data_IF_370844813577
#
_entry.id   IF_370844813577
#
_cell.length_a   1.000
_cell.length_b   1.000
_cell.length_c   1.000
_cell.angle_alpha   90.00
_cell.angle_beta   90.00
_cell.angle_gamma   90.00
#
_symmetry.space_group_name_H-M   'P 1'
#
loop_
_entity.id
_entity.type
_entity.pdbx_description
1 polymer ?
#
# COMPACT_ATOMS: atom_id res chain seq x y z
N UNK A 1 -12.97 1.99 7.60
CA UNK A 1 -12.02 2.09 6.75
C UNK A 1 -11.23 3.39 6.99
N UNK A 2 -9.91 3.43 7.08
CA UNK A 2 -9.22 4.39 7.93
C UNK A 2 -9.07 5.94 6.47
N UNK A 3 -8.72 5.57 6.02
CA UNK A 3 -8.87 6.40 4.72
C UNK A 3 -10.14 7.23 4.26
N UNK A 4 -11.24 7.05 4.69
CA UNK A 4 -12.69 7.77 5.01
C UNK A 4 -12.38 8.57 5.78
N UNK A 5 -11.94 8.61 6.97
CA UNK A 5 -11.43 9.40 8.16
C UNK A 5 -10.52 10.55 7.79
N UNK A 6 -9.68 9.99 7.03
CA UNK A 6 -7.87 10.85 6.44
C UNK A 6 -9.04 11.83 4.91
N UNK A 7 -9.85 11.80 4.73
CA UNK A 7 -10.54 12.73 3.35
C UNK A 7 -10.36 12.13 2.20
N UNK A 8 -9.64 10.72 2.33
CA UNK A 8 -8.93 10.07 1.28
C UNK A 8 -9.49 8.93 0.53
N UNK A 9 -10.05 8.61 -1.14
CA UNK A 9 -10.78 7.94 -0.82
C UNK A 9 -10.15 6.38 -2.07
N UNK A 10 -10.01 5.60 -2.02
CA UNK A 10 -9.47 4.59 -3.33
C UNK A 10 -9.49 4.71 -4.64
N UNK A 11 -10.94 5.41 -4.87
CA UNK A 11 -11.36 5.93 -6.33
C UNK A 11 -9.90 7.06 -6.46
N UNK A 12 -10.06 7.95 -5.32
CA UNK A 12 -8.80 9.47 -5.56
C UNK A 12 -7.63 8.79 -5.67
N UNK A 13 -7.15 8.16 -4.91
CA UNK A 13 -5.67 6.88 -5.14
C UNK A 13 -5.58 6.30 -6.38
N UNK A 14 -6.23 5.92 -6.38
CA UNK A 14 -6.71 5.04 -7.88
C UNK A 14 -6.45 6.38 -8.89
N UNK A 15 -7.58 7.25 -9.17
CA UNK A 15 -7.27 8.06 -10.15
C UNK A 15 -5.90 8.75 -9.94
N UNK A 16 -5.30 9.13 -9.29
CA UNK A 16 -4.02 9.70 -9.20
C UNK A 16 -3.08 9.23 -9.65
N UNK A 17 -3.02 7.69 -9.24
CA UNK A 17 -1.86 7.50 -10.17
C UNK A 17 -2.15 6.31 -11.52
N UNK A 18 -3.04 6.23 -12.11
CA UNK A 18 -3.71 6.26 -13.19
C UNK A 18 -3.87 4.74 -13.23
N UNK A 19 -4.56 3.98 -12.42
CA UNK A 19 -5.35 2.67 -12.26
C UNK A 19 -6.45 2.76 -12.01
N UNK A 20 -6.94 1.66 -12.44
CA UNK A 20 -8.29 1.36 -11.87
C UNK A 20 -8.48 1.05 -10.27
N UNK A 21 -9.93 1.41 -9.73
CA UNK A 21 -10.52 1.43 -8.31
C UNK A 21 -10.33 -0.36 -7.99
N UNK A 22 -11.08 -0.92 -9.13
CA UNK A 22 -10.78 -2.15 -8.30
C UNK A 22 -9.20 -3.03 -8.05
N UNK A 23 -8.52 -2.20 -8.87
CA UNK A 23 -7.09 -3.06 -8.49
C UNK A 23 -6.39 -2.51 -7.26
N UNK A 24 -6.85 -1.07 -6.61
CA UNK A 24 -6.85 -0.57 -5.34
C UNK A 24 -7.32 -1.33 -4.39
N UNK A 25 -8.51 -1.72 -4.68
CA UNK A 25 -9.27 -2.68 -3.74
C UNK A 25 -8.39 -4.11 -3.64
N UNK A 26 -8.32 -4.69 -4.75
CA UNK A 26 -7.29 -5.98 -4.40
C UNK A 26 -6.42 -5.92 -3.86
N UNK A 27 -5.71 -4.75 -4.35
CA UNK A 27 -4.39 -5.02 -3.50
C UNK A 27 -4.26 -4.00 -1.84
N UNK A 28 -5.41 -3.61 -1.79
CA UNK A 28 -5.56 -3.31 -0.36
C UNK A 28 -6.47 -4.66 0.67
N UNK A 29 -6.96 -5.34 0.04
CA UNK A 29 -7.37 -6.60 0.59
C UNK A 29 -6.17 -8.10 0.17
N UNK A 30 -5.12 -7.74 0.21
CA UNK A 30 -3.87 -8.86 -0.07
C UNK A 30 -4.42 -9.97 -1.08
N UNK A 31 -5.45 -9.73 -2.09
CA UNK A 31 -5.75 -10.46 -2.99
C UNK A 31 -4.56 -10.36 -4.47
N UNK A 32 -4.15 -8.97 -4.52
CA UNK A 32 -3.03 -8.24 -5.97
C UNK A 32 -1.81 -7.62 -5.00
N UNK A 33 -0.74 -8.53 -5.85
CA UNK A 33 0.55 -7.80 -5.23
C UNK A 33 1.38 -6.81 -6.23
N UNK A 34 1.15 -5.52 -5.94
CA UNK A 34 1.88 -4.29 -6.77
C UNK A 34 1.95 -3.26 -6.19
N UNK A 35 3.51 -2.65 -5.89
CA UNK A 35 4.74 -2.00 -5.44
C UNK A 35 4.20 -0.81 -5.26
N UNK A 36 3.69 -0.51 -6.44
CA UNK A 36 3.00 1.21 -6.94
C UNK A 36 2.11 1.42 -6.48
N UNK A 37 1.19 0.51 -5.93
CA UNK A 37 -0.41 0.34 -5.30
C UNK A 37 -0.10 0.52 -3.82
N UNK A 38 0.40 0.08 -3.44
CA UNK A 38 0.74 -0.33 -1.84
C UNK A 38 1.50 0.95 -1.53
N UNK A 39 2.38 1.63 -2.02
CA UNK A 39 3.26 2.80 -1.85
C UNK A 39 2.43 3.76 -1.72
N UNK A 40 1.54 4.07 -2.97
CA UNK A 40 0.39 5.12 -3.04
C UNK A 40 -0.76 5.01 -1.80
N UNK A 41 -1.03 3.95 -1.44
CA UNK A 41 -1.85 3.43 -0.56
C UNK A 41 -0.84 4.60 1.16
N UNK A 42 0.27 3.64 0.95
CA UNK A 42 1.18 4.20 2.69
C UNK A 42 1.54 5.30 2.79
N UNK A 43 1.10 6.27 1.72
CA UNK A 43 1.42 7.58 1.31
C UNK A 43 -0.26 8.28 1.65
N UNK A 44 -1.00 7.98 1.20
CA UNK A 44 -1.84 8.32 1.78
C UNK A 44 -2.54 8.11 2.72
N UNK A 45 -2.10 7.64 3.25
CA UNK A 45 -1.95 6.91 5.18
C UNK A 45 -1.32 7.24 6.02
N UNK A 46 -0.11 7.85 5.62
CA UNK A 46 0.97 8.75 6.09
C UNK A 46 2.09 7.68 6.81
N UNK A 47 2.27 5.84 6.19
CA UNK A 47 3.11 5.04 6.73
C UNK A 47 3.83 4.72 5.79
N UNK A 48 4.44 3.49 6.19
CA UNK A 48 5.25 2.64 4.66
C UNK A 48 4.12 1.42 4.52
N UNK A 49 4.82 0.78 3.07
CA UNK A 49 4.14 -0.41 2.38
C UNK A 49 4.02 -1.62 3.72
N UNK A 50 5.00 -1.57 4.23
CA UNK A 50 5.63 -2.82 5.12
C UNK A 50 4.57 -2.46 6.10
N UNK A 51 4.29 -1.67 6.99
CA UNK A 51 3.35 -1.57 7.72
C UNK A 51 1.85 -1.70 7.21
N UNK A 52 1.73 -1.50 6.17
CA UNK A 52 0.40 -1.98 5.61
C UNK A 52 0.45 -3.42 5.14
N UNK A 53 1.35 -4.12 4.53
CA UNK A 53 1.06 -5.23 4.51
C UNK A 53 2.31 -6.21 5.09
N UNK A 54 2.32 -6.36 6.22
CA UNK A 54 3.59 -6.74 7.01
C UNK A 54 3.73 -7.99 6.16
N UNK A 55 2.82 -9.49 5.94
CA UNK A 55 2.79 -10.43 5.67
C UNK A 55 3.53 -10.72 4.20
N UNK A 56 3.36 -9.33 3.57
CA UNK A 56 4.18 -9.31 2.17
C UNK A 56 5.81 -8.46 2.19
N UNK A 57 6.28 -8.09 3.30
CA UNK A 57 7.25 -7.64 3.36
C UNK A 57 8.18 -8.52 4.27
N UNK A 58 7.25 -8.81 5.19
CA UNK A 58 7.92 -10.21 6.11
C UNK A 58 8.48 -11.19 5.66
N UNK A 59 8.19 -11.82 4.41
CA UNK A 59 9.14 -12.91 3.86
C UNK A 59 10.13 -12.04 2.76
N UNK A 60 10.15 -10.73 2.18
CA UNK A 60 11.51 -10.56 1.55
C UNK A 60 12.59 -9.75 2.46
N UNK A 61 12.05 -10.03 3.44
CA UNK A 61 13.48 -9.42 4.63
C UNK A 61 14.32 -11.15 4.73
N UNK A 62 14.88 -11.39 4.02
CA UNK A 62 16.44 -12.02 4.20
C UNK A 62 16.98 -11.02 4.98
N UNK A 63 18.00 -10.93 5.91
CA UNK A 63 18.56 -10.43 6.63
C UNK A 63 19.34 -9.67 5.92
N UNK A 64 19.49 -8.33 5.76
CA UNK A 64 20.89 -7.69 4.99
C UNK A 64 20.50 -6.37 6.00
N UNK A 65 21.20 -6.39 7.08
CA UNK A 65 22.08 -6.28 7.70
C UNK A 65 22.91 -5.09 7.82
N UNK A 66 23.26 -4.46 8.58
CA UNK A 66 24.58 -3.24 9.11
C UNK A 66 24.26 -1.77 8.44
N UNK A 67 23.81 -1.01 9.34
CA UNK A 67 24.83 0.26 9.99
C UNK A 67 23.96 1.46 10.40
N UNK A 68 24.52 1.59 11.45
CA UNK A 68 25.59 1.89 12.41
C UNK A 68 25.77 2.38 13.77
#
# INVERSE_FOLDING_TARGET
>A
MELRLRGTSISGIAARIGVLPASVTLASQGLRRSRRIEEALAEALGTTPERLFPDRYATEEGPTDRHS
#
